data_IF_840633456220
#
_entry.id   IF_840633456220
#
_cell.length_a   1.000
_cell.length_b   1.000
_cell.length_c   1.000
_cell.angle_alpha   90.00
_cell.angle_beta   90.00
_cell.angle_gamma   90.00
#
_symmetry.space_group_name_H-M   'P 1'
#
loop_
_entity.id
_entity.type
_entity.pdbx_description
1 polymer ?
#
# COMPACT_ATOMS: atom_id res chain seq x y z
N UNK A 1 0.47 -8.53 6.20
CA UNK A 1 1.24 -7.39 6.07
C UNK A 1 2.89 -7.72 7.13
N UNK A 2 3.91 -7.23 6.75
CA UNK A 2 4.83 -7.37 7.38
C UNK A 2 5.11 -6.85 8.67
N UNK A 3 5.61 -7.01 10.09
CA UNK A 3 5.92 -6.28 11.65
C UNK A 3 6.96 -4.73 10.81
N UNK A 4 7.01 -3.97 11.74
CA UNK A 4 7.81 -2.87 11.31
C UNK A 4 8.89 -2.87 12.22
N UNK A 5 10.03 -2.60 11.36
CA UNK A 5 11.39 -2.83 12.27
C UNK A 5 11.63 -1.82 13.41
N UNK A 6 12.04 -2.37 14.60
CA UNK A 6 12.19 -1.15 15.67
C UNK A 6 13.02 -0.40 15.78
N UNK A 7 14.32 -1.31 14.89
CA UNK A 7 15.85 -0.68 14.89
C UNK A 7 16.61 0.06 13.32
N UNK A 8 15.17 0.18 12.52
CA UNK A 8 15.40 0.66 11.19
C UNK A 8 15.49 2.05 11.33
N UNK A 9 15.76 2.75 10.25
CA UNK A 9 15.77 4.31 9.37
C UNK A 9 15.24 4.51 8.18
N UNK A 10 14.91 5.15 7.95
CA UNK A 10 14.62 5.53 6.16
C UNK A 10 13.78 4.45 5.97
N UNK A 11 13.72 4.14 4.98
CA UNK A 11 13.35 3.49 3.69
C UNK A 11 13.62 2.20 3.72
N UNK A 12 12.40 1.18 4.37
CA UNK A 12 12.11 -0.11 4.10
C UNK A 12 11.13 -0.91 3.46
N UNK A 13 11.59 -2.41 3.27
CA UNK A 13 10.53 -2.85 2.89
C UNK A 13 9.60 -3.70 3.48
N UNK A 14 8.37 -3.20 2.82
CA UNK A 14 6.93 -3.83 3.71
C UNK A 14 6.48 -4.57 2.61
N UNK A 15 6.06 -5.75 3.00
CA UNK A 15 4.95 -6.59 2.47
C UNK A 15 3.51 -6.37 2.86
N UNK A 16 2.43 -6.14 1.67
CA UNK A 16 1.28 -5.56 1.59
C UNK A 16 0.33 -6.70 1.37
N UNK A 17 -0.43 -7.41 2.30
CA UNK A 17 -1.82 -8.05 1.41
C UNK A 17 -2.68 -7.46 1.95
N UNK A 18 -4.18 -7.54 1.01
CA UNK A 18 -5.24 -7.30 0.95
C UNK A 18 -5.85 -7.21 0.15
N UNK A 19 -7.48 -6.61 -0.06
CA UNK A 19 -8.31 -5.87 -1.07
C UNK A 19 -8.11 -4.80 -1.62
N UNK A 20 -8.05 -4.94 -3.11
CA UNK A 20 -8.18 -3.67 -3.60
C UNK A 20 -9.67 -3.85 -4.66
N UNK A 21 -10.70 -2.45 -3.50
CA UNK A 21 -12.14 -2.68 -4.45
C UNK A 21 -12.25 -1.04 -5.10
N UNK A 22 -12.78 -1.22 -6.27
CA UNK A 22 -13.12 0.01 -7.28
C UNK A 22 -13.89 -0.22 -7.66
N UNK A 23 -14.63 1.07 -8.51
CA UNK A 23 -15.55 1.36 -10.17
C UNK A 23 -15.54 0.19 -10.67
N UNK A 24 -14.36 -0.23 -11.32
CA UNK A 24 -14.23 -1.19 -12.46
C UNK A 24 -13.62 -3.05 -11.47
N UNK A 25 -13.56 -2.85 -10.31
CA UNK A 25 -13.48 -4.17 -9.51
C UNK A 25 -13.89 -4.44 -8.32
N UNK A 26 -14.74 -5.22 -8.29
CA UNK A 26 -15.86 -5.80 -7.05
C UNK A 26 -14.79 -6.42 -6.04
N UNK A 27 -13.67 -7.16 -6.03
CA UNK A 27 -12.65 -7.38 -5.13
C UNK A 27 -11.73 -8.00 -5.58
N UNK A 28 -10.15 -7.49 -5.26
CA UNK A 28 -9.25 -8.41 -6.02
C UNK A 28 -8.29 -8.46 -4.71
N UNK A 29 -7.99 -9.76 -4.57
CA UNK A 29 -6.59 -9.81 -3.68
C UNK A 29 -5.45 -9.38 -3.95
N UNK A 30 -4.24 -8.87 -3.30
CA UNK A 30 -3.51 -8.38 -3.82
C UNK A 30 -2.12 -8.52 -2.96
N UNK A 31 -1.06 -9.07 -3.59
CA UNK A 31 -0.07 -9.04 -2.63
C UNK A 31 0.93 -8.00 -3.31
N UNK A 32 2.21 -7.30 -2.32
CA UNK A 32 2.70 -6.18 -3.23
C UNK A 32 3.73 -6.12 -2.18
N UNK A 33 5.00 -5.62 -2.35
CA UNK A 33 6.32 -5.45 -1.56
C UNK A 33 6.68 -4.16 -2.70
N UNK A 34 7.08 -3.23 -1.26
CA UNK A 34 7.37 -1.97 -1.44
C UNK A 34 8.10 -1.40 -0.50
N UNK A 35 9.10 -0.25 -0.87
CA UNK A 35 9.91 0.22 0.23
C UNK A 35 8.76 1.49 0.25
N UNK A 36 8.99 1.70 1.69
CA UNK A 36 8.01 2.38 2.90
C UNK A 36 8.96 3.29 3.93
N UNK A 37 8.68 4.86 4.00
CA UNK A 37 9.70 5.41 4.91
C UNK A 37 9.16 4.08 6.73
N UNK A 38 10.18 4.03 7.49
CA UNK A 38 9.68 3.81 8.47
C UNK A 38 8.56 4.24 9.92
N UNK A 39 8.45 5.57 9.47
CA UNK A 39 7.74 6.34 10.20
C UNK A 39 6.09 6.72 9.24
N UNK A 40 6.05 6.05 8.12
CA UNK A 40 4.97 5.92 7.66
C UNK A 40 4.68 4.40 7.61
N UNK A 41 4.95 3.52 8.35
CA UNK A 41 5.00 2.02 8.30
C UNK A 41 3.42 1.66 8.45
N UNK A 42 2.78 0.77 7.29
CA UNK A 42 1.24 1.23 7.42
C UNK A 42 1.01 -0.13 8.36
N UNK A 43 -0.61 0.37 8.45
CA UNK A 43 -1.01 -0.28 9.83
C UNK A 43 -1.93 -1.66 9.31
N UNK A 44 -1.91 -2.59 9.94
CA UNK A 44 -3.01 -3.53 9.72
C UNK A 44 -4.40 -3.35 9.85
N UNK A 45 -5.02 -3.31 8.66
CA UNK A 45 -6.31 -3.03 8.86
C UNK A 45 -6.14 -1.43 8.07
N UNK A 46 -5.66 -0.41 7.78
CA UNK A 46 -5.76 0.40 7.43
C UNK A 46 -6.09 0.88 6.39
N UNK A 47 -7.01 1.31 5.60
CA UNK A 47 -7.41 1.51 4.09
C UNK A 47 -6.27 2.39 4.04
N UNK A 48 -5.78 1.81 2.83
CA UNK A 48 -4.61 2.54 2.13
C UNK A 48 -4.81 2.75 0.55
N UNK A 49 -5.32 4.19 0.19
CA UNK A 49 -5.16 4.54 -1.20
C UNK A 49 -4.41 4.03 -2.58
N UNK A 50 -4.79 3.27 -2.87
CA UNK A 50 -4.15 2.74 -4.79
C UNK A 50 -4.27 2.90 -6.15
N UNK A 51 -3.52 3.25 -6.44
CA UNK A 51 -3.27 2.89 -8.04
C UNK A 51 -3.23 1.49 -8.13
N UNK A 52 -3.88 0.97 -9.51
CA UNK A 52 -3.84 0.18 -9.96
C UNK A 52 -4.17 -0.14 -11.62
N UNK A 53 -3.76 -1.00 -12.35
CA UNK A 53 -4.04 -0.83 -13.47
C UNK A 53 -5.47 -1.77 -13.79
N UNK A 54 -6.36 -1.19 -14.72
CA UNK A 54 -7.56 -2.24 -14.53
C UNK A 54 -7.09 -3.26 -15.28
N UNK A 55 -6.51 -3.35 -16.58
CA UNK A 55 -6.09 -4.53 -17.03
C UNK A 55 -5.57 -5.76 -15.97
N UNK A 56 -4.49 -5.13 -15.15
CA UNK A 56 -3.62 -6.33 -14.35
C UNK A 56 -3.93 -5.40 -13.01
N UNK A 57 -4.85 -6.07 -11.82
CA UNK A 57 -4.67 -5.42 -10.59
C UNK A 57 -3.21 -5.87 -9.92
N UNK A 58 -2.88 -6.76 -10.36
CA UNK A 58 -1.55 -7.29 -9.40
C UNK A 58 -0.12 -5.91 -9.72
N UNK A 59 -0.44 -5.18 -11.19
CA UNK A 59 0.25 -3.90 -11.14
C UNK A 59 -0.26 -2.85 -10.47
N UNK A 60 -0.23 -2.30 -9.15
CA UNK A 60 -0.59 -1.63 -8.03
C UNK A 60 0.50 -0.69 -7.00
N UNK A 61 0.52 0.47 -7.03
CA UNK A 61 1.13 1.00 -6.02
C UNK A 61 0.21 1.82 -5.38
N UNK A 62 0.51 2.14 -4.25
CA UNK A 62 0.42 3.49 -3.32
C UNK A 62 -0.23 4.66 -4.66
N UNK A 63 -1.11 5.34 -4.17
CA UNK A 63 -1.48 6.43 -4.46
C UNK A 63 -0.46 7.61 -3.41
N UNK A 64 0.09 8.72 -4.70
CA UNK A 64 0.48 9.67 -3.75
C UNK A 64 -0.35 10.07 -3.10
N UNK A 65 0.05 9.95 -2.11
CA UNK A 65 -0.64 10.94 -0.86
C UNK A 65 -0.48 12.44 -1.55
N UNK A 66 -1.11 13.33 -2.18
CA UNK A 66 -2.30 14.55 -2.36
C UNK A 66 -1.18 15.22 -0.87
N UNK A 67 -0.54 15.55 -0.60
CA UNK A 67 0.02 16.83 0.74
C UNK A 67 -1.85 17.16 0.74
N UNK A 68 -2.27 17.36 2.24
CA UNK A 68 -3.51 17.74 2.82
C UNK A 68 -3.51 19.42 2.04
N UNK A 69 -4.64 19.61 1.03
CA UNK A 69 -4.86 21.04 0.88
C UNK A 69 -4.69 22.08 2.16
N UNK A 70 -3.65 22.85 1.96
CA UNK A 70 -3.85 24.09 3.43
C UNK A 70 -5.00 24.40 3.31
#
# INVERSE_FOLDING_TARGET
MSPRPDDAVGEQYVTITGVINGPTVNEYTVYGRMAVDVDQWPSTGQVLSVVYSPKNPDNWNFALEEPPED
#
